data_IF_526082916027
#
_entry.id   IF_526082916027
#
_cell.length_a   1.000
_cell.length_b   1.000
_cell.length_c   1.000
_cell.angle_alpha   90.00
_cell.angle_beta   90.00
_cell.angle_gamma   90.00
#
_symmetry.space_group_name_H-M   'P 1'
#
loop_
_entity.id
_entity.type
_entity.pdbx_description
1 polymer ?
#
# COMPACT_ATOMS: atom_id res chain seq x y z
N UNK A 1 11.59 -15.87 35.86
CA UNK A 1 10.15 -15.82 35.55
C UNK A 1 9.82 -14.19 34.65
N UNK A 2 10.64 -13.21 35.73
CA UNK A 2 10.14 -11.64 34.60
C UNK A 2 10.05 -11.66 33.24
N UNK A 3 11.34 -12.02 32.89
CA UNK A 3 12.35 -11.28 31.44
C UNK A 3 11.48 -12.94 30.50
N UNK A 4 10.86 -14.12 30.61
CA UNK A 4 9.96 -14.74 30.15
C UNK A 4 8.71 -14.11 29.52
N UNK A 5 8.29 -13.96 30.81
CA UNK A 5 6.53 -12.97 30.47
C UNK A 5 6.97 -11.93 29.23
N UNK A 6 7.81 -11.33 29.40
CA UNK A 6 8.16 -9.85 28.28
C UNK A 6 8.83 -10.59 26.95
N UNK A 7 9.54 -12.07 27.33
CA UNK A 7 9.64 -12.54 25.30
C UNK A 7 8.14 -13.04 25.11
N UNK A 8 7.49 -13.41 25.91
CA UNK A 8 5.96 -14.37 25.69
C UNK A 8 5.20 -13.14 24.78
N UNK A 9 5.26 -11.90 25.37
CA UNK A 9 4.89 -10.80 24.88
C UNK A 9 5.29 -10.37 23.13
N UNK A 10 6.29 -10.15 23.71
CA UNK A 10 6.89 -9.71 21.90
C UNK A 10 6.96 -11.19 20.84
N UNK A 11 6.75 -12.15 21.37
CA UNK A 11 6.84 -13.42 20.32
C UNK A 11 5.29 -13.58 19.56
N UNK A 12 4.33 -12.95 20.48
CA UNK A 12 2.96 -12.99 20.40
C UNK A 12 2.50 -11.72 19.39
N UNK A 13 3.14 -10.39 19.13
CA UNK A 13 3.37 -9.99 18.25
C UNK A 13 3.57 -9.59 16.58
N UNK A 14 4.36 -10.74 16.63
CA UNK A 14 4.94 -11.40 15.32
C UNK A 14 3.81 -11.92 14.39
N UNK A 15 2.74 -10.96 14.62
CA UNK A 15 1.52 -11.51 13.39
C UNK A 15 1.47 -11.55 11.83
N UNK A 16 1.73 -11.75 10.85
CA UNK A 16 2.05 -11.65 10.07
C UNK A 16 1.23 -10.01 9.04
N UNK A 17 1.75 -9.32 8.48
CA UNK A 17 1.58 -8.11 8.20
C UNK A 17 1.22 -8.85 6.77
N UNK A 18 -0.17 -9.41 6.67
CA UNK A 18 -0.56 -9.65 4.87
C UNK A 18 -0.72 -7.86 4.26
N UNK A 19 0.24 -7.99 3.30
CA UNK A 19 -0.01 -6.90 2.15
C UNK A 19 -1.46 -6.88 1.85
N UNK A 20 -2.31 -6.56 2.37
CA UNK A 20 -3.98 -6.33 2.17
C UNK A 20 -4.03 -6.18 0.42
N UNK A 21 -4.91 -6.84 -0.26
CA UNK A 21 -4.84 -6.72 -1.54
C UNK A 21 -5.21 -5.30 -2.38
N UNK A 22 -5.10 -4.44 -1.00
CA UNK A 22 -5.92 -2.49 -1.16
C UNK A 22 -5.38 -2.16 -2.51
N UNK A 23 -3.94 -2.56 -3.02
CA UNK A 23 -3.15 -2.34 -4.04
C UNK A 23 -3.32 -3.29 -5.38
N UNK A 24 -3.98 -3.97 -5.97
CA UNK A 24 -4.46 -4.86 -6.51
C UNK A 24 -4.91 -3.96 -8.40
N UNK A 25 -5.69 -2.93 -7.52
CA UNK A 25 -6.01 -2.29 -8.89
C UNK A 25 -5.00 -1.02 -9.01
N UNK A 26 -3.94 -0.81 -10.15
CA UNK A 26 -3.46 1.03 -10.35
C UNK A 26 -4.39 1.46 -11.52
N UNK A 27 -4.95 2.92 -10.84
CA UNK A 27 -5.41 3.18 -11.72
C UNK A 27 -4.35 4.34 -12.76
N UNK A 28 -3.97 5.00 -13.66
CA UNK A 28 -3.23 5.95 -14.30
C UNK A 28 -3.92 6.41 -14.98
N UNK A 29 -4.07 7.90 -14.80
CA UNK A 29 -4.45 9.29 -15.58
C UNK A 29 -4.88 9.59 -16.93
N UNK A 30 -4.32 8.70 -17.68
CA UNK A 30 -4.10 8.41 -18.89
C UNK A 30 -5.19 7.46 -19.57
N UNK A 31 -6.67 7.43 -18.73
CA UNK A 31 -7.33 6.76 -18.95
C UNK A 31 -7.32 5.18 -18.86
N UNK A 32 -5.93 4.49 -18.41
CA UNK A 32 -5.92 3.16 -18.66
C UNK A 32 -5.78 3.15 -16.74
N UNK A 33 -5.79 1.58 -16.65
CA UNK A 33 -5.74 1.11 -15.21
C UNK A 33 -4.71 -0.60 -15.38
N UNK A 34 -4.55 -0.76 -14.54
CA UNK A 34 -4.07 -2.62 -14.71
C UNK A 34 -4.63 -3.13 -13.25
N UNK A 35 -5.10 -4.12 -13.32
CA UNK A 35 -5.64 -4.89 -12.14
C UNK A 35 -4.70 -6.42 -12.35
N UNK A 36 -3.83 -7.00 -10.53
CA UNK A 36 -3.49 -7.39 -10.53
C UNK A 36 -3.97 -8.80 -9.80
N UNK A 37 -5.24 -9.11 -9.96
CA UNK A 37 -5.88 -9.78 -9.27
C UNK A 37 -5.66 -11.37 -9.83
N UNK A 38 -5.52 -11.59 -10.96
CA UNK A 38 -4.77 -12.74 -11.90
C UNK A 38 -3.52 -12.69 -11.84
N UNK A 39 -2.56 -13.78 -12.44
CA UNK A 39 -1.17 -14.25 -12.25
C UNK A 39 -0.74 -12.88 -13.90
N UNK A 40 -1.35 -12.62 -14.95
CA UNK A 40 -1.20 -11.84 -15.45
C UNK A 40 -1.78 -10.58 -15.58
N UNK A 41 -1.36 -9.37 -15.47
CA UNK A 41 -1.88 -8.07 -15.35
C UNK A 41 -3.46 -7.94 -16.56
N UNK A 42 -4.32 -7.80 -15.78
CA UNK A 42 -5.39 -7.50 -16.86
C UNK A 42 -5.81 -5.93 -17.04
N UNK A 43 -5.62 -5.24 -18.39
CA UNK A 43 -6.32 -4.33 -18.65
C UNK A 43 -7.65 -3.37 -18.53
N UNK A 44 -7.84 -2.69 -17.77
CA UNK A 44 -9.04 -1.58 -17.47
C UNK A 44 -8.81 -0.47 -18.16
N UNK A 45 -9.88 0.70 -18.89
CA UNK A 45 -10.34 1.99 -19.13
C UNK A 45 -10.76 2.13 -18.19
N UNK A 46 -10.08 3.18 -17.45
CA UNK A 46 -10.88 4.31 -16.12
C UNK A 46 -11.05 5.89 -16.78
N UNK A 47 -11.83 6.50 -16.36
CA UNK A 47 -12.49 7.27 -16.91
C UNK A 47 -11.75 8.85 -16.40
N UNK A 48 -10.54 8.58 -15.94
CA UNK A 48 -9.40 10.03 -15.13
C UNK A 48 -8.53 10.54 -16.65
N UNK A 49 -9.01 11.65 -16.64
CA UNK A 49 -7.52 12.44 -17.26
C UNK A 49 -6.91 13.36 -16.28
N UNK A 50 -5.61 12.74 -16.12
CA UNK A 50 -4.36 13.27 -15.48
C UNK A 50 -3.25 13.07 -15.77
N UNK A 51 -2.08 14.04 -15.78
CA UNK A 51 -0.70 13.49 -15.84
C UNK A 51 -0.06 12.46 -14.65
N UNK A 52 -0.68 13.10 -13.51
CA UNK A 52 -0.17 13.22 -12.55
C UNK A 52 -1.26 12.90 -11.34
N UNK A 53 -0.57 12.82 -9.94
CA UNK A 53 -1.31 12.20 -8.36
C UNK A 53 -2.73 11.73 -9.01
N UNK A 54 -2.75 10.27 -9.45
CA UNK A 54 -3.70 9.26 -9.53
C UNK A 54 -3.70 8.47 -7.96
N UNK A 55 -5.13 8.24 -7.65
CA UNK A 55 -4.90 7.18 -6.38
C UNK A 55 -6.23 5.76 -6.58
N UNK A 56 -5.73 4.98 -5.91
CA UNK A 56 -6.85 4.05 -6.42
C UNK A 56 -6.88 2.79 -4.84
N UNK A 57 -7.85 2.84 -4.44
CA UNK A 57 -8.20 1.76 -3.16
C UNK A 57 -9.00 0.45 -3.82
N UNK A 58 -8.60 -0.41 -3.82
CA UNK A 58 -9.16 -1.46 -3.50
C UNK A 58 -9.98 -2.57 -2.32
N UNK A 59 -11.14 -3.37 -2.17
CA UNK A 59 -11.09 -4.12 -0.94
C UNK A 59 -10.21 -5.50 -0.84
N UNK A 60 -11.03 -5.66 0.40
CA UNK A 60 -9.83 -7.25 0.92
C UNK A 60 -10.31 -8.29 -0.39
N UNK A 61 -10.93 -8.55 -1.55
CA UNK A 61 -10.95 -8.86 -2.41
C UNK A 61 -10.34 -8.47 -3.61
N UNK A 62 -9.73 -7.25 -3.55
CA UNK A 62 -9.36 -7.02 -4.86
C UNK A 62 -9.84 -6.35 -5.77
N UNK A 63 -11.20 -6.31 -5.37
CA UNK A 63 -12.06 -5.10 -6.37
C UNK A 63 -11.76 -3.71 -6.53
N UNK A 64 -12.03 -2.89 -7.62
CA UNK A 64 -11.70 -1.45 -7.53
C UNK A 64 -12.84 -0.73 -6.90
N UNK A 65 -12.93 -0.38 -5.62
CA UNK A 65 -13.82 0.24 -4.86
C UNK A 65 -13.88 2.42 -5.29
N UNK A 66 -12.89 2.57 -5.19
CA UNK A 66 -12.90 4.38 -5.59
C UNK A 66 -11.33 4.43 -6.43
N UNK A 67 -11.27 6.11 -7.04
CA UNK A 67 -10.78 6.05 -7.50
C UNK A 67 -10.53 7.70 -7.47
N UNK A 68 -9.15 8.01 -7.71
CA UNK A 68 -9.34 9.51 -7.98
C UNK A 68 -8.44 10.29 -8.52
N UNK A 69 -7.71 11.52 -8.80
CA UNK A 69 -7.20 12.17 -9.42
C UNK A 69 -7.10 13.62 -8.85
N UNK A 70 -5.86 14.31 -8.32
CA UNK A 70 -5.78 15.46 -8.01
C UNK A 70 -5.65 16.42 -9.26
N UNK A 71 -6.57 17.38 -9.21
CA UNK A 71 -7.04 18.20 -10.05
C UNK A 71 -6.05 19.81 -9.77
N UNK A 72 -5.53 19.67 -8.73
CA UNK A 72 -4.25 20.86 -7.98
C UNK A 72 -2.81 20.22 -8.68
N UNK A 73 -2.06 20.98 -9.57
CA UNK A 73 -0.77 21.23 -10.01
C UNK A 73 -0.53 21.72 -8.87
N UNK A 74 0.78 20.83 -8.32
CA UNK A 74 1.60 21.63 -7.19
C UNK A 74 2.22 20.35 -6.88
N UNK A 75 3.79 19.95 -7.40
CA UNK A 75 4.84 19.37 -7.01
C UNK A 75 4.72 19.18 -5.11
N UNK A 76 4.48 18.27 -4.94
CA UNK A 76 4.71 17.90 -3.51
C UNK A 76 3.77 16.95 -2.78
N UNK A 77 3.03 16.53 -3.36
CA UNK A 77 1.81 15.55 -2.37
C UNK A 77 2.01 13.84 -2.35
N UNK A 78 3.20 13.28 -3.32
CA UNK A 78 3.37 12.14 -4.08
C UNK A 78 3.91 11.61 -2.42
N UNK A 79 4.28 11.97 -1.30
CA UNK A 79 5.22 10.94 -0.44
C UNK A 79 3.72 10.38 0.78
N UNK A 80 2.42 10.90 0.65
CA UNK A 80 1.20 10.19 1.90
C UNK A 80 0.84 9.42 1.36
N UNK A 81 0.72 8.82 0.02
CA UNK A 81 -0.64 8.01 0.02
C UNK A 81 -0.17 5.90 -0.41
N UNK A 82 1.26 6.49 -0.91
CA UNK A 82 2.29 5.36 -1.08
C UNK A 82 3.15 4.74 -0.60
N UNK A 83 3.76 5.69 0.58
CA UNK A 83 4.57 5.48 1.80
C UNK A 83 3.70 4.49 3.24
N UNK A 84 2.39 4.91 2.96
CA UNK A 84 1.90 3.91 4.29
C UNK A 84 1.79 2.60 4.48
N UNK A 85 2.26 1.79 2.98
CA UNK A 85 2.04 0.15 2.96
C UNK A 85 3.34 -0.63 2.89
N UNK A 86 4.41 0.10 3.08
CA UNK A 86 5.91 0.10 3.39
C UNK A 86 6.77 0.27 4.80
N UNK A 87 5.98 0.52 5.94
CA UNK A 87 6.23 1.12 6.89
C UNK A 87 6.15 -0.04 8.20
N UNK A 88 5.66 -1.53 8.27
CA UNK A 88 6.10 -2.25 8.86
C UNK A 88 7.26 -2.75 9.16
N UNK A 89 7.98 -2.57 8.51
CA UNK A 89 9.57 -3.27 8.45
C UNK A 89 11.17 -2.25 8.84
N UNK A 90 10.29 -1.16 8.78
CA UNK A 90 11.30 0.08 9.57
C UNK A 90 11.90 -0.14 10.93
N UNK A 91 11.00 -0.61 11.69
CA UNK A 91 11.30 -0.98 13.12
C UNK A 91 12.62 -1.42 13.54
N UNK A 92 12.87 -3.00 12.44
CA UNK A 92 13.79 -3.73 12.61
C UNK A 92 15.40 -3.11 12.30
N UNK A 93 15.42 -2.08 11.85
CA UNK A 93 16.76 -1.39 11.16
C UNK A 93 17.72 -0.74 12.19
N UNK A 94 16.48 -0.60 12.66
CA UNK A 94 17.23 0.08 14.46
C UNK A 94 17.76 -0.22 14.95
N UNK A 95 17.28 -1.74 15.72
CA UNK A 95 17.44 -2.64 16.84
C UNK A 95 18.96 -3.54 16.58
N UNK A 96 18.72 -3.49 15.37
CA UNK A 96 20.60 -3.55 14.92
C UNK A 96 21.70 -3.49 14.92
N UNK A 97 21.31 -1.94 14.77
CA UNK A 97 22.57 -0.94 14.87
C UNK A 97 22.52 -0.22 16.60
N UNK A 98 22.18 -0.83 17.15
CA UNK A 98 22.33 -0.74 18.53
C UNK A 98 23.40 -1.86 19.51
N UNK A 99 23.44 -3.16 18.66
CA UNK A 99 24.25 -3.95 19.44
C UNK A 99 25.19 -4.14 18.27
#
# INVERSE_FOLDING_TARGET
MRQVLIISMVVLMYHHAFSQKENYNWVFGDSAGLNFSSSVPEYFSSSIWSAEACSSISDSAGNLLFYTMDKRFGIDSMKSCQTEMISTLDLWFWILAAV
#
